data_IF_801796973725
#
_entry.id   IF_801796973725
#
_cell.length_a   1.000
_cell.length_b   1.000
_cell.length_c   1.000
_cell.angle_alpha   90.00
_cell.angle_beta   90.00
_cell.angle_gamma   90.00
#
_symmetry.space_group_name_H-M   'P 1'
#
loop_
_entity.id
_entity.type
_entity.pdbx_description
1 polymer ?
#
# COMPACT_ATOMS: atom_id res chain seq x y z
N UNK A 1 1.85 -15.00 10.62
CA UNK A 1 1.78 -14.00 9.97
C UNK A 1 2.34 -12.73 10.44
N UNK A 2 3.56 -12.01 9.64
CA UNK A 2 4.38 -11.54 9.89
C UNK A 2 3.41 -9.71 9.77
N UNK A 3 3.76 -9.50 11.40
CA UNK A 3 3.00 -8.10 11.74
C UNK A 3 3.55 -6.95 10.72
N UNK A 4 2.02 -6.65 9.99
CA UNK A 4 2.57 -5.72 8.95
C UNK A 4 2.93 -3.90 9.68
N UNK A 5 4.25 -3.96 10.23
CA UNK A 5 4.45 -2.40 10.93
C UNK A 5 4.85 -1.49 9.72
N UNK A 6 4.56 -0.14 10.76
CA UNK A 6 4.37 0.98 9.48
C UNK A 6 5.85 1.15 9.16
N UNK A 7 7.11 0.66 9.56
CA UNK A 7 8.14 0.71 8.76
C UNK A 7 8.00 -0.06 7.75
N UNK A 8 7.83 -1.11 7.60
CA UNK A 8 7.56 -2.10 6.59
C UNK A 8 6.35 -1.37 5.85
N UNK A 9 5.72 -0.42 6.15
CA UNK A 9 4.94 0.17 4.94
C UNK A 9 5.40 1.32 4.33
N UNK A 10 5.94 1.92 5.19
CA UNK A 10 6.64 3.22 4.78
C UNK A 10 8.33 2.84 3.47
N UNK A 11 8.94 1.47 3.52
CA UNK A 11 9.29 0.71 2.86
C UNK A 11 9.19 0.49 1.72
N UNK A 12 8.08 -0.10 1.85
CA UNK A 12 7.13 -0.90 0.51
C UNK A 12 6.77 0.40 -0.08
N UNK A 13 6.27 1.30 0.40
CA UNK A 13 5.72 2.76 -0.29
C UNK A 13 6.79 3.25 -1.39
N UNK A 14 7.75 3.34 -0.59
CA UNK A 14 9.56 4.03 -1.66
C UNK A 14 9.64 2.67 -2.34
N UNK A 15 9.72 1.81 -2.51
CA UNK A 15 9.72 0.39 -3.30
C UNK A 15 8.37 0.16 -4.75
N UNK A 16 7.59 0.64 -4.19
CA UNK A 16 6.01 0.85 -4.90
C UNK A 16 6.21 1.85 -5.90
N UNK A 17 6.90 2.98 -5.56
CA UNK A 17 6.80 4.69 -6.39
C UNK A 17 7.87 4.17 -7.17
N UNK A 18 8.91 3.37 -6.99
CA UNK A 18 10.20 3.40 -7.44
C UNK A 18 9.90 2.52 -8.26
N UNK A 19 9.39 1.61 -8.22
CA UNK A 19 8.73 0.08 -9.36
C UNK A 19 7.39 0.58 -10.48
N UNK A 20 7.18 1.75 -10.31
CA UNK A 20 6.40 2.52 -10.66
C UNK A 20 6.46 3.20 -11.58
N UNK A 21 7.70 3.79 -11.33
CA UNK A 21 8.54 4.94 -12.53
C UNK A 21 9.54 4.41 -13.28
N UNK A 22 9.70 2.71 -12.65
CA UNK A 22 10.68 2.30 -14.24
C UNK A 22 10.53 1.41 -14.39
N UNK A 23 8.95 0.80 -14.39
CA UNK A 23 7.75 -0.06 -15.47
C UNK A 23 8.18 -1.22 -14.50
N UNK A 24 8.58 -1.64 -13.67
CA UNK A 24 8.66 -3.10 -12.41
C UNK A 24 7.21 -3.51 -12.14
N UNK A 25 6.39 -3.62 -13.05
CA UNK A 25 5.07 -4.43 -12.84
C UNK A 25 5.31 -5.21 -11.70
N UNK A 26 6.29 -6.57 -11.93
CA UNK A 26 6.37 -7.69 -11.10
C UNK A 26 6.54 -7.22 -9.45
N UNK A 27 6.89 -6.26 -9.28
CA UNK A 27 7.29 -5.49 -8.14
C UNK A 27 6.65 -5.23 -7.58
N UNK A 28 5.85 -4.37 -8.16
CA UNK A 28 4.20 -3.39 -8.06
C UNK A 28 3.50 -4.50 -7.45
N UNK A 29 2.94 -5.13 -8.30
CA UNK A 29 1.66 -6.28 -8.16
C UNK A 29 2.43 -7.60 -6.77
N UNK A 30 3.37 -7.31 -6.73
CA UNK A 30 4.14 -8.49 -5.56
C UNK A 30 3.75 -7.07 -4.33
N UNK A 31 3.46 -6.14 -4.21
CA UNK A 31 3.67 -5.21 -3.42
C UNK A 31 1.96 -5.38 -3.00
N UNK A 32 1.57 -4.97 -3.92
CA UNK A 32 -0.17 -5.11 -3.73
C UNK A 32 -0.92 -6.24 -2.83
N UNK A 33 -0.37 -7.61 -3.92
CA UNK A 33 -0.70 -8.71 -2.91
C UNK A 33 -0.37 -8.77 -1.85
N UNK A 34 0.86 -8.81 -1.41
CA UNK A 34 1.31 -8.77 -0.14
C UNK A 34 0.35 -7.77 1.08
N UNK A 35 -0.05 -6.61 0.40
CA UNK A 35 -1.16 -5.54 1.58
C UNK A 35 -2.72 -6.14 1.26
N UNK A 36 -2.70 -6.57 0.38
CA UNK A 36 -4.40 -7.18 0.01
C UNK A 36 -4.97 -6.36 -0.85
N UNK A 37 -3.97 -5.70 -1.58
CA UNK A 37 -4.58 -4.17 -2.43
C UNK A 37 -4.34 -4.58 -4.15
N UNK A 38 -4.29 -5.70 -4.31
CA UNK A 38 -4.36 -6.07 -5.98
C UNK A 38 -5.61 -6.13 -6.73
N UNK A 39 -5.29 -4.98 -7.65
CA UNK A 39 -6.25 -4.74 -8.43
C UNK A 39 -7.13 -3.15 -8.37
N UNK A 40 -6.24 -2.74 -7.29
CA UNK A 40 -6.71 -1.04 -6.75
C UNK A 40 -6.02 -0.34 -7.71
N UNK A 41 -6.18 0.89 -7.81
CA UNK A 41 -5.70 1.78 -8.51
C UNK A 41 -4.19 1.91 -7.96
N UNK A 42 -3.39 2.36 -8.60
CA UNK A 42 -1.70 2.69 -8.34
C UNK A 42 -1.77 3.89 -6.98
N UNK A 43 -2.49 4.91 -7.27
CA UNK A 43 -2.80 5.97 -6.20
C UNK A 43 -3.30 5.42 -5.03
N UNK A 44 -4.56 4.83 -4.67
CA UNK A 44 -5.22 4.17 -3.63
C UNK A 44 -4.21 3.20 -2.90
N UNK A 45 -3.51 2.46 -3.96
CA UNK A 45 -2.23 1.55 -2.92
C UNK A 45 -1.45 2.52 -2.29
N UNK A 46 -1.00 3.40 -3.06
CA UNK A 46 0.19 4.82 -2.53
C UNK A 46 -0.02 5.38 -0.68
N UNK A 47 -1.76 5.54 -1.30
CA UNK A 47 -2.49 6.26 0.32
C UNK A 47 -2.47 5.66 0.98
N UNK A 48 -2.69 3.97 0.80
CA UNK A 48 -3.04 2.97 2.03
C UNK A 48 -1.76 2.55 2.29
N UNK A 49 -0.64 2.09 1.85
CA UNK A 49 0.60 2.61 2.46
C UNK A 49 1.32 3.64 3.47
N UNK A 50 0.95 5.06 2.70
CA UNK A 50 1.06 6.14 3.37
C UNK A 50 0.10 6.42 4.99
N UNK A 51 -0.76 6.04 4.71
CA UNK A 51 -1.55 5.78 5.72
C UNK A 51 -1.35 4.67 6.89
N UNK A 52 -0.91 3.51 6.67
CA UNK A 52 -0.35 2.60 7.38
C UNK A 52 0.69 2.97 8.08
N UNK A 53 1.76 3.80 7.50
CA UNK A 53 3.48 4.07 7.79
C UNK A 53 3.01 5.44 8.76
N UNK A 54 2.11 5.77 8.76
CA UNK A 54 1.45 6.54 9.86
C UNK A 54 1.23 5.94 11.21
N UNK A 55 0.63 5.03 11.03
CA UNK A 55 -0.08 3.70 11.96
C UNK A 55 -1.22 3.57 12.58
N UNK A 56 -1.95 4.01 10.99
CA UNK A 56 -3.30 3.26 10.55
C UNK A 56 -2.89 1.79 10.54
N UNK A 57 -4.57 1.69 11.46
CA UNK A 57 -4.83 0.01 10.83
C UNK A 57 -4.86 -0.07 9.33
N UNK A 58 -4.35 -1.17 8.98
CA UNK A 58 -4.97 -1.56 7.08
C UNK A 58 -6.52 -1.19 6.49
N UNK A 59 -7.50 -1.88 7.60
CA UNK A 59 -8.89 -2.19 6.83
C UNK A 59 -9.37 -0.06 7.15
N UNK A 60 -8.89 0.18 8.52
CA UNK A 60 -9.01 1.93 7.85
C UNK A 60 -7.87 2.51 7.11
N UNK A 61 -6.93 2.34 6.94
CA UNK A 61 -6.31 3.25 5.43
C UNK A 61 -7.17 2.53 4.42
N UNK A 62 -7.57 1.43 3.71
CA UNK A 62 -8.26 1.23 3.08
C UNK A 62 -9.89 1.85 2.49
N UNK A 63 -10.67 1.86 3.77
CA UNK A 63 -11.38 2.96 4.00
C UNK A 63 -10.97 4.55 3.60
N UNK A 64 -9.92 4.79 3.78
CA UNK A 64 -9.52 6.38 4.05
C UNK A 64 -9.51 6.63 2.68
N UNK A 65 -8.60 5.28 1.68
CA UNK A 65 -7.89 5.72 0.47
C UNK A 65 -9.01 5.28 -0.61
N UNK A 66 -10.42 4.47 -0.14
CA UNK A 66 -10.97 4.68 -1.14
C UNK A 66 -12.41 5.46 -0.84
N UNK A 67 -12.39 5.81 0.25
CA UNK A 67 -13.53 7.26 0.29
C UNK A 67 -14.90 6.61 0.51
N UNK A 68 -14.99 5.45 1.45
CA UNK A 68 -15.77 4.23 1.66
C UNK A 68 -16.00 5.18 3.26
N UNK A 69 -16.70 5.96 3.75
CA UNK A 69 -17.57 6.70 4.90
C UNK A 69 -18.63 5.50 5.34
N UNK A 70 -18.68 4.82 6.58
CA UNK A 70 -19.40 4.03 7.14
C UNK A 70 -21.08 5.10 7.19
#
# INVERSE_FOLDING_TARGET
MSERTPAQAESDRKRYARALRIGDHYLAASIERRWGLYGYAPETVSTVLACVSTGLLLDAAIDEATGEQP
#
